data_IF_507128195542
#
_entry.id   IF_507128195542
#
_cell.length_a   1.000
_cell.length_b   1.000
_cell.length_c   1.000
_cell.angle_alpha   90.00
_cell.angle_beta   90.00
_cell.angle_gamma   90.00
#
_symmetry.space_group_name_H-M   'P 1'
#
loop_
_entity.id
_entity.type
_entity.pdbx_description
1 polymer ?
#
# COMPACT_ATOMS: atom_id res chain seq x y z
N UNK A 1 8.38 0.82 -4.37
CA UNK A 1 7.40 0.70 -4.68
C UNK A 1 7.48 -0.30 -5.61
N UNK A 2 6.43 -1.56 -5.35
CA UNK A 2 6.28 -2.64 -5.99
C UNK A 2 5.85 -2.69 -7.41
N UNK A 3 6.03 -2.61 -8.40
CA UNK A 3 6.03 -3.11 -9.69
C UNK A 3 4.70 -3.73 -9.90
N UNK A 4 3.59 -3.15 -10.82
CA UNK A 4 2.06 -3.52 -11.01
C UNK A 4 2.28 -5.38 -11.46
N UNK A 5 2.82 -5.21 -11.89
CA UNK A 5 3.50 -6.87 -12.49
C UNK A 5 3.24 -7.96 -11.26
N UNK A 6 4.00 -7.51 -10.31
CA UNK A 6 4.16 -8.32 -8.94
C UNK A 6 2.93 -8.58 -8.31
N UNK A 7 2.01 -7.56 -8.37
CA UNK A 7 0.82 -7.36 -7.77
C UNK A 7 -0.28 -8.00 -8.18
N UNK A 8 0.02 -7.60 -9.67
CA UNK A 8 -0.79 -9.10 -10.25
C UNK A 8 -1.26 -10.64 -10.21
N UNK A 9 0.48 -10.72 -9.84
CA UNK A 9 0.23 -12.45 -9.99
C UNK A 9 -0.14 -12.94 -8.21
N UNK A 10 -0.24 -11.74 -7.53
CA UNK A 10 -0.80 -12.40 -5.92
C UNK A 10 -1.92 -12.49 -6.06
N UNK A 11 -2.65 -13.51 -4.98
CA UNK A 11 -3.97 -13.63 -5.07
C UNK A 11 -4.53 -12.48 -3.88
N UNK A 12 -6.01 -12.38 -4.10
CA UNK A 12 -6.88 -11.72 -3.51
C UNK A 12 -6.54 -11.89 -1.86
N UNK A 13 -5.93 -12.79 -1.60
CA UNK A 13 -5.73 -12.56 -0.17
C UNK A 13 -4.64 -11.77 0.49
N UNK A 14 -3.55 -12.63 -0.55
CA UNK A 14 -2.13 -12.00 -0.26
C UNK A 14 -2.11 -10.46 -0.25
N UNK A 15 -3.29 -9.43 -1.26
CA UNK A 15 -3.22 -8.55 -1.35
C UNK A 15 -3.69 -7.37 -0.26
N UNK A 16 -5.38 -8.17 0.27
CA UNK A 16 -5.75 -7.93 1.27
C UNK A 16 -4.57 -8.02 2.87
N UNK A 17 -3.78 -9.36 2.90
CA UNK A 17 -2.63 -8.81 4.26
C UNK A 17 -1.81 -7.88 3.73
N UNK A 18 -1.25 -7.54 2.59
CA UNK A 18 -0.36 -6.63 1.75
C UNK A 18 -0.93 -4.94 2.10
N UNK A 19 -2.29 -5.09 1.89
CA UNK A 19 -3.34 -3.89 1.91
C UNK A 19 -2.74 -3.29 4.05
N UNK A 20 -3.22 -4.31 4.52
CA UNK A 20 -3.28 -4.04 5.92
C UNK A 20 -1.68 -3.84 6.49
N UNK A 21 -0.68 -4.59 5.81
CA UNK A 21 0.90 -4.08 6.17
C UNK A 21 1.04 -2.88 5.88
N UNK A 22 0.69 -2.47 4.54
CA UNK A 22 0.79 -0.67 4.01
C UNK A 22 0.30 -0.19 4.82
N UNK A 23 -0.90 -0.41 5.57
CA UNK A 23 -1.90 0.32 6.66
C UNK A 23 -1.01 0.94 7.94
N UNK A 24 -0.38 -0.34 8.22
CA UNK A 24 0.23 -0.57 9.28
C UNK A 24 1.48 1.08 9.23
N UNK A 25 2.23 0.69 8.33
CA UNK A 25 3.20 1.38 7.78
C UNK A 25 2.79 3.04 7.55
N UNK A 26 1.57 3.11 6.91
CA UNK A 26 1.26 4.44 6.97
C UNK A 26 0.91 5.44 8.10
N UNK A 27 0.30 4.28 8.83
CA UNK A 27 -0.04 4.68 10.67
C UNK A 27 1.13 5.55 11.07
N UNK A 28 2.41 3.83 11.00
CA UNK A 28 3.62 4.40 11.54
C UNK A 28 4.13 5.91 11.26
N UNK A 29 4.02 6.22 9.68
CA UNK A 29 4.93 7.14 9.43
C UNK A 29 4.17 8.53 9.99
N UNK A 30 3.02 8.30 9.33
CA UNK A 30 2.13 9.77 10.12
C UNK A 30 1.87 9.77 12.04
N UNK A 31 2.95 8.88 12.56
CA UNK A 31 2.49 9.13 14.00
C UNK A 31 4.36 9.80 13.84
N UNK A 32 5.39 9.09 13.30
CA UNK A 32 6.66 9.80 13.14
C UNK A 32 6.36 10.99 12.25
N UNK A 33 5.68 11.57 11.73
CA UNK A 33 5.04 12.78 11.04
C UNK A 33 4.75 13.80 12.62
N UNK A 34 4.22 13.02 13.29
CA UNK A 34 3.44 14.00 14.18
C UNK A 34 4.52 14.02 15.35
N UNK A 35 5.48 13.49 15.18
CA UNK A 35 6.67 13.49 16.75
C UNK A 35 8.31 14.12 15.97
N UNK A 36 7.64 14.23 14.34
CA UNK A 36 8.52 15.53 14.28
C UNK A 36 10.54 14.82 14.10
N UNK A 37 9.85 13.40 14.01
CA UNK A 37 11.05 12.67 13.28
C UNK A 37 11.15 12.09 12.08
N UNK A 38 10.55 12.82 11.07
CA UNK A 38 10.35 12.53 9.88
C UNK A 38 11.28 12.63 8.70
N UNK A 39 12.10 11.34 8.58
CA UNK A 39 13.30 11.75 7.50
C UNK A 39 12.62 12.31 6.47
N UNK A 40 11.95 11.31 6.00
CA UNK A 40 11.03 11.63 4.39
C UNK A 40 9.54 11.46 4.23
N UNK A 41 9.39 12.85 4.04
CA UNK A 41 7.76 13.17 3.78
C UNK A 41 6.94 12.48 2.67
N UNK A 42 8.42 11.95 1.69
CA UNK A 42 8.17 11.33 0.26
C UNK A 42 6.83 10.29 0.40
N UNK A 43 8.01 9.50 1.43
CA UNK A 43 7.27 7.89 2.07
C UNK A 43 5.83 7.79 2.56
N UNK A 44 5.32 8.73 2.64
CA UNK A 44 4.03 8.96 2.99
C UNK A 44 2.81 8.78 1.64
N UNK A 45 3.42 9.77 0.77
CA UNK A 45 2.63 9.80 -0.39
C UNK A 45 3.08 8.55 -1.25
N UNK A 46 4.32 7.91 -0.85
CA UNK A 46 4.47 6.82 -1.93
C UNK A 46 3.75 5.61 -1.44
N UNK A 47 3.78 5.33 0.10
CA UNK A 47 2.86 4.16 0.79
C UNK A 47 1.31 4.29 -0.10
N UNK A 48 0.97 5.49 0.10
CA UNK A 48 -0.73 6.24 -0.08
C UNK A 48 -0.51 5.34 -1.58
N UNK A 49 -0.11 5.99 -2.40
CA UNK A 49 0.01 5.41 -3.98
C UNK A 49 0.28 3.90 -3.75
N UNK A 50 1.13 3.20 -2.48
CA UNK A 50 1.02 1.29 -3.30
C UNK A 50 -0.45 0.79 -2.72
N UNK A 51 -0.67 1.29 -1.22
CA UNK A 51 -2.24 1.25 -1.37
C UNK A 51 -3.18 1.16 -2.53
N UNK A 52 -3.28 2.11 -2.92
CA UNK A 52 -4.18 2.57 -3.94
C UNK A 52 -3.78 1.45 -4.99
N UNK A 53 -2.69 1.24 -5.66
CA UNK A 53 -2.50 0.19 -6.60
C UNK A 53 -3.08 -1.05 -6.01
N UNK A 54 -2.71 -1.32 -4.44
CA UNK A 54 -3.23 -2.60 -4.24
C UNK A 54 -5.00 -2.90 -4.55
N UNK A 55 -5.38 -2.07 -4.29
CA UNK A 55 -7.22 -1.43 -4.03
C UNK A 55 -7.38 -1.95 -5.43
N UNK A 56 -6.92 -1.09 -7.14
CA UNK A 56 -7.07 -1.04 -8.04
C UNK A 56 -6.83 -2.90 -8.56
N UNK A 57 -6.14 -3.36 -7.99
CA UNK A 57 -5.45 -4.84 -8.38
C UNK A 57 -6.49 -5.95 -8.29
N UNK A 58 -6.97 -5.55 -6.75
CA UNK A 58 -8.03 -6.60 -6.06
C UNK A 58 -9.36 -5.87 -6.66
N UNK A 59 -9.64 -4.88 -7.17
CA UNK A 59 -10.86 -4.72 -8.54
C UNK A 59 -11.07 -4.93 -9.14
N UNK A 60 -9.51 -5.23 -10.34
CA UNK A 60 -9.38 -5.70 -11.33
C UNK A 60 -10.01 -7.09 -11.33
N UNK A 61 -9.46 -7.83 -9.96
CA UNK A 61 -9.97 -8.79 -10.23
C UNK A 61 -11.00 -9.27 -9.54
N UNK A 62 -11.68 -8.42 -9.24
CA UNK A 62 -12.95 -8.79 -8.65
C UNK A 62 -14.05 -8.57 -9.93
N UNK A 63 -13.50 -7.45 -10.97
CA UNK A 63 -14.20 -7.36 -12.10
C UNK A 63 -14.18 -8.50 -13.52
N UNK A 64 -13.14 -9.19 -12.91
CA UNK A 64 -13.06 -10.36 -14.29
C UNK A 64 -12.96 -11.25 -14.13
N UNK A 65 -14.21 -11.53 -13.08
CA UNK A 65 -14.89 -12.43 -12.44
C UNK A 65 -16.51 -12.68 -12.78
#
# INVERSE_FOLDING_TARGET
MKRASELRTLTVEELRQEETDLRKELFNLGFRKVTGEIENPLLIRQVRKDIARVLTVISEKRKSK
#
